data_IF_091999132277
#
_entry.id   IF_091999132277
#
_cell.length_a   1.000
_cell.length_b   1.000
_cell.length_c   1.000
_cell.angle_alpha   90.00
_cell.angle_beta   90.00
_cell.angle_gamma   90.00
#
_symmetry.space_group_name_H-M   'P 1'
#
loop_
_entity.id
_entity.type
_entity.pdbx_description
1 polymer ?
#
# COMPACT_ATOMS: atom_id res chain seq x y z
N UNK A 1 44.87 59.27 12.84
CA UNK A 1 43.69 59.91 13.30
C UNK A 1 42.14 59.45 12.61
N UNK A 2 41.17 58.89 13.54
CA UNK A 2 39.80 58.70 13.51
C UNK A 2 39.61 57.54 12.51
N UNK A 3 39.52 56.55 12.88
CA UNK A 3 38.48 55.77 14.23
C UNK A 3 36.92 56.23 13.94
N UNK A 4 35.74 55.13 13.26
CA UNK A 4 34.72 54.58 14.03
C UNK A 4 34.54 53.32 12.83
N UNK A 5 34.10 51.60 13.20
CA UNK A 5 33.99 51.46 14.11
C UNK A 5 32.27 51.27 14.19
N UNK A 6 31.29 50.91 13.92
CA UNK A 6 30.33 50.31 13.93
C UNK A 6 29.96 49.45 14.62
N UNK A 7 29.88 48.89 16.10
CA UNK A 7 29.93 48.93 17.08
C UNK A 7 28.50 48.06 17.67
N UNK A 8 27.70 47.05 18.16
CA UNK A 8 26.87 47.15 19.03
C UNK A 8 25.55 46.37 18.36
N UNK A 9 25.15 45.04 18.62
CA UNK A 9 24.67 44.86 20.05
C UNK A 9 24.51 42.99 20.24
N UNK A 10 25.65 42.69 21.29
CA UNK A 10 25.56 41.47 21.89
C UNK A 10 24.23 41.81 22.58
N UNK A 11 23.91 40.30 23.17
CA UNK A 11 23.22 39.75 24.01
C UNK A 11 21.82 39.06 23.28
N UNK A 12 21.44 37.89 23.74
CA UNK A 12 21.82 36.85 24.78
C UNK A 12 22.02 35.68 24.72
N UNK A 13 22.08 34.46 25.18
CA UNK A 13 21.87 33.47 25.61
C UNK A 13 20.55 33.02 25.91
N UNK A 14 20.15 31.89 25.84
CA UNK A 14 19.18 30.94 26.05
C UNK A 14 19.34 30.02 25.20
N UNK A 15 20.27 28.62 25.06
CA UNK A 15 19.80 27.89 26.44
C UNK A 15 17.95 27.69 26.98
N UNK A 16 18.03 27.43 26.03
CA UNK A 16 16.77 26.53 26.38
C UNK A 16 16.89 25.33 27.02
N UNK A 17 17.17 25.24 28.05
CA UNK A 17 17.36 24.01 29.04
C UNK A 17 16.52 22.93 28.70
N UNK A 18 17.21 21.78 28.60
CA UNK A 18 16.04 20.74 28.72
C UNK A 18 15.29 20.35 29.54
N UNK A 19 14.00 20.85 29.68
CA UNK A 19 13.13 20.81 30.71
C UNK A 19 11.81 20.26 29.74
N UNK A 20 12.24 18.67 29.31
CA UNK A 20 10.82 18.29 28.91
C UNK A 20 10.42 17.80 29.93
N UNK A 21 9.87 18.53 30.75
CA UNK A 21 8.84 17.93 32.16
C UNK A 21 8.19 16.80 31.11
N UNK A 22 8.58 15.30 32.23
CA UNK A 22 7.65 14.49 31.86
C UNK A 22 6.03 14.78 32.35
N UNK A 23 5.51 14.88 31.50
CA UNK A 23 4.10 15.16 31.78
C UNK A 23 3.66 13.98 32.96
N UNK A 24 4.31 14.46 34.16
CA UNK A 24 3.32 13.78 35.63
C UNK A 24 1.56 13.88 35.14
N UNK A 25 1.20 14.40 33.85
CA UNK A 25 -0.58 14.14 33.59
C UNK A 25 -0.51 13.79 31.94
N UNK A 26 -0.19 12.35 32.26
CA UNK A 26 -0.51 12.35 30.67
C UNK A 26 -1.80 11.23 31.09
N UNK A 27 -3.14 11.95 30.61
CA UNK A 27 -4.25 11.54 30.84
C UNK A 27 -3.55 10.07 30.39
N UNK A 28 -4.59 9.08 30.94
CA UNK A 28 -4.37 7.83 30.39
C UNK A 28 -5.44 7.87 29.09
N UNK A 29 -4.81 8.16 28.14
CA UNK A 29 -5.64 8.63 27.09
C UNK A 29 -6.58 7.18 26.54
N UNK A 30 -7.74 7.69 26.73
CA UNK A 30 -9.14 6.61 26.82
C UNK A 30 -9.00 5.81 25.22
N UNK A 31 -8.29 4.66 25.09
CA UNK A 31 -8.36 4.00 23.98
C UNK A 31 -9.58 3.01 23.83
N UNK A 32 -10.26 3.09 24.80
CA UNK A 32 -11.75 2.31 24.74
C UNK A 32 -12.54 1.94 23.26
N UNK A 33 -12.26 3.47 22.17
CA UNK A 33 -12.49 3.10 20.69
C UNK A 33 -12.06 2.55 20.08
N UNK A 34 -10.59 2.51 20.73
CA UNK A 34 -9.51 1.82 19.32
C UNK A 34 -9.93 0.06 19.75
N UNK A 35 -9.69 -0.15 21.61
CA UNK A 35 -10.61 -1.48 21.88
C UNK A 35 -11.55 -2.14 21.12
N UNK A 36 -12.64 -1.15 21.08
CA UNK A 36 -14.25 -1.63 19.86
C UNK A 36 -13.94 -2.05 18.66
N UNK A 37 -13.23 -0.78 18.33
CA UNK A 37 -12.00 -0.71 16.87
C UNK A 37 -11.87 -2.11 16.29
N UNK A 38 -11.25 -2.56 17.18
CA UNK A 38 -9.91 -4.12 17.18
C UNK A 38 -11.07 -5.36 17.64
N UNK A 39 -11.85 -5.27 18.22
CA UNK A 39 -12.71 -6.27 18.81
C UNK A 39 -13.80 -6.89 17.34
N UNK A 40 -14.27 -5.33 17.03
CA UNK A 40 -15.29 -5.56 16.01
C UNK A 40 -15.01 -5.82 14.59
N UNK A 41 -13.33 -5.68 14.42
CA UNK A 41 -12.86 -5.79 13.36
C UNK A 41 -12.20 -7.59 12.99
N UNK A 42 -11.78 -7.99 15.08
CA UNK A 42 -11.66 -9.74 14.65
C UNK A 42 -13.02 -10.68 14.71
N UNK A 43 -13.96 -9.88 15.00
CA UNK A 43 -15.52 -10.90 14.95
C UNK A 43 -15.62 -10.80 13.57
N UNK A 44 -15.90 -9.94 12.93
CA UNK A 44 -16.28 -10.00 11.08
C UNK A 44 -15.37 -10.47 10.74
N UNK A 45 -13.76 -10.52 10.88
CA UNK A 45 -12.71 -11.35 10.38
C UNK A 45 -13.33 -13.06 10.86
N UNK A 46 -13.37 -13.26 12.20
CA UNK A 46 -13.82 -14.95 12.63
C UNK A 46 -14.92 -15.08 11.64
N UNK A 47 -16.34 -14.36 11.48
CA UNK A 47 -17.35 -14.48 11.01
C UNK A 47 -16.91 -14.93 9.60
N UNK A 48 -16.17 -14.23 8.58
CA UNK A 48 -15.97 -13.96 7.34
C UNK A 48 -15.15 -15.75 6.77
N UNK A 49 -14.00 -15.95 7.88
CA UNK A 49 -13.48 -17.28 8.14
C UNK A 49 -14.37 -18.37 7.96
N UNK A 50 -15.50 -18.29 9.34
CA UNK A 50 -16.52 -19.47 9.25
C UNK A 50 -17.11 -19.64 8.08
N UNK A 51 -17.79 -18.38 7.69
CA UNK A 51 -18.34 -18.49 6.07
C UNK A 51 -17.73 -19.16 5.15
N UNK A 52 -16.48 -18.58 4.48
CA UNK A 52 -15.99 -19.35 3.36
C UNK A 52 -15.11 -20.70 3.88
N UNK A 53 -15.49 -21.31 5.30
CA UNK A 53 -14.61 -22.37 5.46
C UNK A 53 -13.53 -22.90 5.09
N UNK A 54 -13.64 -24.39 4.16
CA UNK A 54 -12.33 -24.24 3.55
C UNK A 54 -12.00 -24.13 2.17
N UNK A 55 -12.75 -23.41 1.51
CA UNK A 55 -13.00 -22.84 0.17
C UNK A 55 -11.80 -22.28 0.04
N UNK A 56 -11.31 -21.67 -1.12
CA UNK A 56 -10.13 -21.03 -1.78
C UNK A 56 -11.05 -19.86 -1.88
N UNK A 57 -11.98 -19.75 -1.59
CA UNK A 57 -12.34 -17.96 -1.80
C UNK A 57 -11.52 -17.10 -0.80
N UNK A 58 -11.23 -16.00 -1.38
CA UNK A 58 -10.44 -14.94 -0.56
C UNK A 58 -10.99 -13.41 -1.02
N UNK A 59 -11.56 -13.07 0.17
CA UNK A 59 -12.07 -11.64 0.45
C UNK A 59 -11.72 -10.21 -0.41
N UNK A 60 -12.52 -10.10 -1.24
CA UNK A 60 -11.50 -8.62 -2.10
C UNK A 60 -11.97 -6.97 -1.63
N UNK A 61 -13.43 -7.02 -1.44
CA UNK A 61 -14.20 -5.81 -0.88
C UNK A 61 -15.40 -6.35 -0.75
N UNK A 62 -16.22 -5.25 -0.20
CA UNK A 62 -17.67 -5.05 -0.11
C UNK A 62 -18.33 -4.63 -1.22
N UNK A 63 -19.01 -4.63 -1.86
CA UNK A 63 -20.19 -3.75 -2.73
C UNK A 63 -20.32 -2.69 -2.09
N UNK A 64 -20.31 -1.43 -1.95
CA UNK A 64 -20.38 -0.04 -1.74
C UNK A 64 -20.81 0.66 -2.61
N UNK A 65 -22.05 1.40 -2.42
CA UNK A 65 -22.55 2.34 -2.91
C UNK A 65 -22.62 3.96 -2.64
N UNK A 66 -22.47 4.34 -3.42
CA UNK A 66 -22.85 5.88 -2.85
C UNK A 66 -23.80 6.65 -4.18
N UNK A 67 -24.22 7.68 -3.57
CA UNK A 67 -25.40 8.60 -4.09
C UNK A 67 -24.63 9.78 -4.70
N UNK A 68 -25.77 10.82 -5.69
CA UNK A 68 -24.99 12.27 -5.88
C UNK A 68 -24.45 13.48 -4.93
N UNK A 69 -25.62 13.39 -3.74
CA UNK A 69 -25.10 13.66 -2.47
C UNK A 69 -24.26 13.38 -2.01
N UNK A 70 -23.84 12.10 -1.47
CA UNK A 70 -22.56 11.73 -0.89
C UNK A 70 -21.26 11.97 -1.68
N UNK A 71 -21.49 12.12 -3.00
CA UNK A 71 -20.12 12.41 -3.76
C UNK A 71 -19.99 14.00 -3.84
N UNK A 72 -21.45 14.80 -3.73
CA UNK A 72 -21.07 16.17 -3.96
C UNK A 72 -20.64 16.53 -2.85
N UNK A 73 -20.87 15.64 -1.56
CA UNK A 73 -20.07 16.13 -0.29
C UNK A 73 -18.38 15.95 -0.08
N UNK A 74 -18.22 14.72 -0.94
CA UNK A 74 -17.11 13.98 -0.79
C UNK A 74 -16.16 14.98 -1.63
N UNK A 75 -16.67 15.45 -2.98
CA UNK A 75 -15.99 16.78 -3.47
C UNK A 75 -16.32 18.12 -3.43
N UNK A 76 -16.65 18.06 -2.29
CA UNK A 76 -16.84 19.83 -1.45
C UNK A 76 -17.82 20.73 -2.77
N UNK A 77 -18.56 19.58 -3.61
CA UNK A 77 -19.49 20.54 -4.60
C UNK A 77 -20.75 20.63 -4.36
N UNK A 78 -21.31 21.94 -4.85
CA UNK A 78 -23.30 21.85 -4.85
C UNK A 78 -23.75 20.82 -5.29
N UNK A 79 -23.28 20.35 -6.64
CA UNK A 79 -23.72 19.82 -7.72
C UNK A 79 -22.79 19.36 -8.62
N UNK A 80 -23.05 17.70 -9.02
CA UNK A 80 -22.29 17.45 -10.05
C UNK A 80 -22.64 18.03 -11.41
N UNK A 81 -21.40 18.46 -12.29
CA UNK A 81 -21.50 18.51 -13.81
C UNK A 81 -21.78 17.90 -14.70
N UNK A 82 -22.70 17.63 -15.67
CA UNK A 82 -22.94 16.54 -16.60
C UNK A 82 -21.76 16.01 -16.98
N UNK A 83 -20.39 16.77 -16.75
CA UNK A 83 -18.85 15.82 -17.42
C UNK A 83 -18.47 15.07 -16.19
N UNK A 84 -19.06 15.38 -15.12
CA UNK A 84 -18.28 14.32 -14.32
C UNK A 84 -18.93 12.49 -14.78
N UNK A 85 -17.99 12.21 -14.91
CA UNK A 85 -18.26 10.59 -15.07
C UNK A 85 -18.57 9.51 -13.99
N UNK A 86 -19.28 10.28 -13.26
CA UNK A 86 -20.03 9.52 -12.03
C UNK A 86 -21.17 8.74 -12.39
N UNK A 87 -20.76 7.59 -12.92
CA UNK A 87 -21.10 5.99 -13.04
C UNK A 87 -22.25 5.32 -12.02
N UNK A 88 -22.97 5.71 -11.63
CA UNK A 88 -24.45 4.59 -10.23
C UNK A 88 -23.43 3.29 -10.37
N UNK A 89 -23.00 3.19 -9.49
CA UNK A 89 -22.28 1.80 -9.48
C UNK A 89 -22.59 1.49 -7.77
N UNK A 90 -23.41 0.19 -7.23
CA UNK A 90 -23.76 -0.90 -7.94
C UNK A 90 -25.12 -1.38 -8.55
N UNK A 91 -25.25 -2.07 -8.82
CA UNK A 91 -26.35 -3.01 -9.27
C UNK A 91 -26.80 -2.81 -8.03
N UNK A 92 -28.21 -2.62 -7.78
CA UNK A 92 -28.89 -2.05 -6.00
C UNK A 92 -28.44 -3.46 -5.50
N UNK A 93 -29.10 -5.11 -6.20
CA UNK A 93 -28.90 -6.22 -5.59
C UNK A 93 -27.77 -6.88 -4.57
N UNK A 94 -26.82 -5.91 -5.20
CA UNK A 94 -25.30 -6.58 -4.34
C UNK A 94 -24.55 -5.07 -3.30
N UNK A 95 -25.26 -4.65 -3.01
CA UNK A 95 -25.13 -3.67 -1.80
C UNK A 95 -24.67 -4.01 -0.53
N UNK A 96 -23.96 -4.25 -0.01
CA UNK A 96 -23.79 -4.35 1.00
C UNK A 96 -22.96 -6.34 0.96
N UNK A 97 -23.22 -7.20 0.17
CA UNK A 97 -22.72 -8.10 -0.08
C UNK A 97 -21.06 -8.15 -0.36
N UNK A 98 -20.85 -9.59 0.10
CA UNK A 98 -19.17 -9.38 0.08
C UNK A 98 -18.69 -9.48 -1.41
N UNK A 99 -17.82 -9.23 -1.79
CA UNK A 99 -16.69 -9.84 -3.12
C UNK A 99 -15.82 -10.30 -3.25
N UNK A 100 -15.60 -11.92 -3.64
CA UNK A 100 -14.51 -12.57 -3.74
C UNK A 100 -13.61 -12.27 -4.80
N UNK A 101 -12.45 -12.61 -4.79
CA UNK A 101 -10.79 -12.33 -5.75
C UNK A 101 -11.66 -13.86 -6.78
N UNK A 102 -11.15 -13.30 -7.94
CA UNK A 102 -11.31 -14.45 -8.97
C UNK A 102 -10.87 -15.40 -8.43
N UNK A 103 -9.64 -15.16 -8.80
CA UNK A 103 -8.47 -16.19 -8.31
C UNK A 103 -7.72 -15.83 -7.17
N UNK A 104 -6.56 -16.54 -7.20
CA UNK A 104 -5.19 -16.00 -6.55
C UNK A 104 -5.02 -14.86 -7.10
N UNK A 105 -4.69 -14.79 -8.53
CA UNK A 105 -4.12 -14.47 -9.44
C UNK A 105 -4.47 -12.56 -9.28
N UNK A 106 -6.15 -12.38 -8.77
CA UNK A 106 -6.60 -10.95 -8.28
C UNK A 106 -5.68 -10.22 -7.55
N UNK A 107 -5.64 -8.85 -7.81
CA UNK A 107 -4.36 -8.31 -7.34
C UNK A 107 -4.67 -7.57 -5.75
N UNK A 108 -5.89 -7.91 -5.06
CA UNK A 108 -6.01 -7.48 -4.00
C UNK A 108 -6.06 -9.27 -3.01
N UNK A 109 -5.78 -10.54 -3.56
CA UNK A 109 -5.37 -11.43 -2.99
C UNK A 109 -4.73 -11.73 -1.86
N UNK A 110 -3.69 -10.99 -1.66
CA UNK A 110 -3.08 -10.88 -0.66
C UNK A 110 -3.42 -10.42 1.12
N UNK A 111 -4.71 -9.26 0.65
CA UNK A 111 -4.57 -8.70 1.56
C UNK A 111 -5.65 -8.98 2.49
N UNK A 112 -6.41 -10.15 1.97
CA UNK A 112 -7.25 -10.90 3.21
C UNK A 112 -6.33 -11.60 4.63
N UNK A 113 -5.56 -12.82 3.34
CA UNK A 113 -4.68 -12.89 5.10
C UNK A 113 -3.42 -12.32 5.41
N UNK A 114 -3.28 -11.07 4.89
CA UNK A 114 -2.93 -9.95 5.68
C UNK A 114 -3.47 -9.12 6.85
N UNK A 115 -4.93 -9.40 6.50
CA UNK A 115 -5.64 -8.89 7.70
C UNK A 115 -5.47 -10.14 9.15
N UNK A 116 -5.94 -11.06 8.47
CA UNK A 116 -5.43 -12.36 9.47
C UNK A 116 -4.53 -11.96 10.39
N UNK A 117 -3.16 -11.78 10.00
CA UNK A 117 -2.11 -11.59 10.42
C UNK A 117 -1.84 -10.24 11.17
N UNK A 118 -2.85 -9.95 10.88
CA UNK A 118 -2.76 -8.44 11.72
C UNK A 118 -3.60 -8.30 13.28
N UNK A 119 -4.80 -9.12 12.52
CA UNK A 119 -5.85 -9.48 13.60
C UNK A 119 -5.26 -10.28 14.82
N UNK A 120 -4.25 -11.52 14.34
CA UNK A 120 -3.41 -12.42 15.18
C UNK A 120 -2.21 -10.99 16.14
N UNK A 121 -1.43 -10.49 15.69
CA UNK A 121 -0.47 -9.71 16.01
C UNK A 121 -1.18 -8.71 17.08
N UNK A 122 -2.61 -8.05 16.92
CA UNK A 122 -3.34 -7.20 17.68
C UNK A 122 -4.07 -8.15 18.64
N UNK A 123 -4.36 -9.41 18.85
CA UNK A 123 -5.26 -9.94 19.95
C UNK A 123 -4.61 -10.83 20.22
N UNK A 124 -3.34 -11.53 19.74
CA UNK A 124 -2.77 -12.84 20.37
C UNK A 124 -3.97 -13.99 19.84
N UNK A 125 -5.05 -13.69 19.49
CA UNK A 125 -5.54 -15.17 19.56
C UNK A 125 -4.67 -16.25 17.90
N UNK A 126 -4.65 -17.49 18.67
CA UNK A 126 -3.79 -18.58 17.42
C UNK A 126 -4.77 -19.10 16.76
N UNK A 127 -6.26 -18.86 16.92
CA UNK A 127 -6.73 -19.37 15.88
C UNK A 127 -7.11 -18.33 14.31
N UNK A 128 -6.37 -17.41 14.53
CA UNK A 128 -6.27 -15.90 13.29
C UNK A 128 -5.06 -16.47 13.11
N UNK A 129 -3.98 -16.61 13.55
CA UNK A 129 -2.85 -17.28 12.77
C UNK A 129 -3.22 -18.42 12.30
N UNK A 130 -3.51 -19.70 12.57
CA UNK A 130 -3.92 -20.97 12.15
C UNK A 130 -4.42 -20.44 10.61
N UNK A 131 -5.47 -19.53 10.27
CA UNK A 131 -6.05 -19.54 9.55
C UNK A 131 -5.16 -18.51 8.43
N UNK A 132 -4.42 -17.15 9.03
CA UNK A 132 -3.37 -16.52 8.63
C UNK A 132 -2.64 -17.28 7.62
N UNK A 133 -1.78 -18.67 8.39
CA UNK A 133 -1.14 -19.61 7.53
C UNK A 133 -2.07 -20.09 6.31
N UNK A 134 -3.16 -20.62 6.85
CA UNK A 134 -3.95 -21.40 5.87
C UNK A 134 -4.00 -20.35 4.57
N UNK A 135 -4.37 -19.09 4.63
CA UNK A 135 -4.51 -18.38 3.62
C UNK A 135 -3.55 -17.91 2.84
N UNK A 136 -2.28 -17.76 3.43
CA UNK A 136 -1.28 -17.55 3.17
C UNK A 136 -0.94 -18.20 2.18
N UNK A 137 -0.74 -20.08 2.17
CA UNK A 137 -0.16 -20.74 1.70
C UNK A 137 -1.25 -20.77 0.33
N UNK A 138 -2.34 -20.72 0.05
CA UNK A 138 -2.87 -20.42 -0.77
C UNK A 138 -2.39 -19.86 -1.65
N UNK A 139 -1.43 -18.23 -1.64
CA UNK A 139 -0.65 -17.58 -2.49
C UNK A 139 0.61 -18.30 -3.15
N UNK A 140 0.58 -19.59 -2.01
CA UNK A 140 2.43 -19.65 -2.59
C UNK A 140 2.79 -19.92 -4.02
N UNK A 141 1.66 -20.24 -5.42
CA UNK A 141 2.45 -20.19 -6.31
C UNK A 141 2.19 -18.83 -7.00
N UNK A 142 1.77 -18.02 -6.22
CA UNK A 142 2.55 -16.29 -6.75
C UNK A 142 3.79 -16.17 -6.70
N UNK A 143 4.83 -16.66 -5.87
CA UNK A 143 6.03 -16.28 -6.13
C UNK A 143 6.89 -16.46 -7.47
N UNK A 144 6.35 -17.29 -8.44
CA UNK A 144 7.03 -17.68 -9.66
C UNK A 144 5.82 -16.73 -10.71
N UNK A 145 4.76 -16.02 -10.19
CA UNK A 145 4.00 -15.06 -10.83
C UNK A 145 4.95 -13.33 -11.61
N UNK A 146 4.76 -13.42 -13.08
CA UNK A 146 5.51 -12.35 -13.63
C UNK A 146 4.67 -10.84 -14.13
N UNK A 147 3.19 -11.23 -14.18
CA UNK A 147 2.23 -10.77 -14.87
C UNK A 147 1.92 -9.31 -14.22
N UNK A 148 2.41 -9.06 -13.26
CA UNK A 148 1.52 -7.57 -12.45
C UNK A 148 3.06 -7.29 -11.68
N UNK A 149 2.82 -6.35 -11.46
CA UNK A 149 3.61 -5.16 -10.46
C UNK A 149 2.99 -5.47 -9.27
N UNK A 150 1.98 -5.95 -9.04
CA UNK A 150 1.07 -5.75 -7.42
C UNK A 150 0.89 -6.75 -6.98
N UNK A 151 2.24 -7.93 -7.62
CA UNK A 151 2.76 -9.03 -6.45
C UNK A 151 3.35 -8.62 -5.58
N UNK A 152 3.70 -7.42 -5.48
CA UNK A 152 4.14 -6.55 -4.07
C UNK A 152 2.91 -7.18 -2.97
N UNK A 153 1.42 -6.09 -3.53
CA UNK A 153 0.58 -6.68 -2.51
C UNK A 153 -0.26 -7.99 -2.34
N UNK A 154 0.48 -8.66 -3.40
CA UNK A 154 0.15 -10.05 -3.01
C UNK A 154 0.57 -10.68 -2.37
N UNK A 155 1.88 -10.78 -2.43
CA UNK A 155 3.15 -11.39 -1.29
C UNK A 155 3.60 -10.85 -0.02
N UNK A 156 3.64 -8.93 -0.41
CA UNK A 156 4.03 -8.28 0.99
C UNK A 156 2.98 -8.37 1.91
N UNK A 157 1.82 -8.31 1.20
CA UNK A 157 0.87 -7.85 2.64
C UNK A 157 0.48 -9.43 2.86
N UNK A 158 0.75 -10.84 2.64
CA UNK A 158 0.74 -11.86 3.19
C UNK A 158 1.81 -12.67 3.50
N UNK A 159 3.10 -13.48 2.79
CA UNK A 159 3.82 -13.15 3.10
C UNK A 159 5.00 -12.56 3.65
N UNK A 160 5.06 -11.25 3.56
CA UNK A 160 5.84 -10.55 4.51
C UNK A 160 5.32 -11.02 5.71
N UNK A 161 3.88 -10.41 5.94
CA UNK A 161 3.77 -10.28 7.20
C UNK A 161 3.74 -12.27 8.16
N UNK A 162 3.57 -13.17 7.27
CA UNK A 162 3.74 -14.57 7.75
C UNK A 162 5.16 -14.66 7.82
N UNK A 163 6.65 -14.54 7.49
CA UNK A 163 7.74 -14.14 8.20
C UNK A 163 8.04 -13.18 8.94
N UNK A 164 7.25 -12.26 9.02
CA UNK A 164 7.54 -11.06 9.89
C UNK A 164 7.09 -11.84 11.49
N UNK A 165 5.86 -12.31 11.68
CA UNK A 165 5.36 -13.11 12.69
C UNK A 165 5.67 -14.76 12.93
N UNK A 166 6.50 -15.20 12.22
CA UNK A 166 6.20 -16.94 12.03
C UNK A 166 7.70 -17.07 10.66
N UNK A 167 8.79 -16.64 10.82
CA UNK A 167 9.81 -17.34 9.89
C UNK A 167 9.77 -18.16 9.96
N UNK A 168 9.92 -18.74 8.28
CA UNK A 168 10.13 -20.11 7.70
C UNK A 168 11.11 -20.26 6.06
N UNK A 169 11.81 -20.74 6.06
CA UNK A 169 12.60 -20.64 5.49
C UNK A 169 12.47 -20.65 4.04
N UNK A 170 10.75 -21.91 3.63
CA UNK A 170 10.16 -21.15 2.22
C UNK A 170 9.62 -20.27 2.73
N UNK A 171 9.31 -19.84 3.59
CA UNK A 171 8.55 -18.03 3.26
C UNK A 171 9.75 -17.14 2.74
N UNK A 172 10.62 -17.42 3.41
CA UNK A 172 11.63 -16.39 2.63
C UNK A 172 12.27 -16.47 1.43
N UNK A 173 12.42 -17.50 1.08
CA UNK A 173 12.71 -17.59 -0.59
C UNK A 173 11.44 -17.66 -1.30
N UNK A 174 10.67 -17.70 -0.68
CA UNK A 174 9.22 -17.27 -1.43
C UNK A 174 8.89 -15.31 -1.68
N UNK A 175 9.48 -14.94 -0.70
CA UNK A 175 9.56 -13.41 -0.83
C UNK A 175 10.52 -12.78 -1.97
N UNK A 176 12.09 -13.33 -1.87
CA UNK A 176 12.99 -13.69 -2.55
C UNK A 176 12.75 -13.54 -4.30
N UNK A 177 12.21 -14.84 -4.37
CA UNK A 177 11.72 -15.18 -5.88
C UNK A 177 10.72 -14.37 -6.46
N UNK A 178 9.88 -13.62 -5.53
CA UNK A 178 8.86 -12.42 -6.22
C UNK A 178 9.13 -11.11 -6.15
N UNK A 179 10.49 -10.87 -5.51
CA UNK A 179 11.12 -9.21 -5.37
C UNK A 179 12.08 -9.45 -6.99
N UNK A 180 12.60 -10.97 -7.43
CA UNK A 180 13.43 -10.81 -8.49
C UNK A 180 12.24 -10.35 -9.16
N UNK A 181 10.92 -11.72 -9.73
CA UNK A 181 9.95 -11.70 -10.47
C UNK A 181 9.61 -10.06 -11.20
N UNK A 182 9.38 -9.67 -9.62
CA UNK A 182 9.13 -7.59 -9.69
C UNK A 182 10.03 -7.09 -10.18
N UNK A 183 11.84 -7.06 -9.71
CA UNK A 183 12.43 -6.62 -10.73
C UNK A 183 12.72 -6.97 -12.23
N UNK A 184 12.59 -8.31 -12.92
CA UNK A 184 12.44 -8.37 -13.88
C UNK A 184 11.33 -7.41 -14.76
N UNK A 185 10.38 -6.54 -14.21
CA UNK A 185 9.42 -5.84 -14.79
C UNK A 185 10.07 -4.38 -14.45
N UNK A 186 11.26 -4.41 -14.83
CA UNK A 186 11.85 -2.95 -14.33
C UNK A 186 12.82 -2.85 -15.86
N UNK A 187 12.60 -1.58 -15.98
CA UNK A 187 13.24 -0.98 -17.31
C UNK A 187 14.35 0.06 -16.87
N UNK A 188 15.43 -0.43 -17.14
CA UNK A 188 16.65 0.77 -16.87
C UNK A 188 16.84 2.13 -17.25
N UNK A 189 16.09 2.18 -18.91
CA UNK A 189 16.22 3.17 -19.32
C UNK A 189 14.98 4.07 -18.97
N UNK A 190 13.99 3.80 -18.99
CA UNK A 190 13.03 4.23 -18.40
C UNK A 190 13.40 4.87 -17.19
N UNK A 191 13.63 4.11 -15.87
CA UNK A 191 13.84 3.76 -14.56
C UNK A 191 12.73 3.40 -13.46
N UNK A 192 12.18 2.58 -14.02
CA UNK A 192 10.46 1.76 -13.31
C UNK A 192 10.20 0.64 -13.60
N UNK A 193 9.22 0.60 -13.03
CA UNK A 193 8.89 -1.23 -13.08
C UNK A 193 7.36 -0.92 -13.96
N UNK A 194 7.36 -1.53 -14.92
CA UNK A 194 5.98 -1.45 -15.72
C UNK A 194 4.99 -2.34 -14.68
N UNK A 195 3.78 -1.01 -14.67
CA UNK A 195 2.74 -1.96 -14.10
C UNK A 195 2.18 -3.51 -14.67
N UNK A 196 1.61 -3.08 -15.86
CA UNK A 196 0.81 -4.09 -16.56
C UNK A 196 1.53 -4.38 -18.02
N UNK A 197 0.70 -5.23 -18.81
CA UNK A 197 0.97 -5.43 -20.27
C UNK A 197 0.35 -5.26 -21.31
N UNK A 198 -1.00 -5.17 -20.60
CA UNK A 198 -2.12 -5.02 -21.67
C UNK A 198 -2.81 -3.56 -22.04
N UNK A 199 -3.50 -2.93 -22.82
CA UNK A 199 -4.38 -1.88 -23.20
C UNK A 199 -3.21 -0.85 -24.16
N UNK A 200 -3.37 0.27 -25.12
CA UNK A 200 -3.28 1.31 -25.58
C UNK A 200 -1.29 1.77 -25.00
N UNK A 201 -1.24 1.56 -24.15
CA UNK A 201 0.06 2.64 -23.26
C UNK A 201 1.60 1.75 -23.77
N UNK A 202 2.35 2.32 -23.94
CA UNK A 202 3.63 1.81 -24.60
C UNK A 202 4.46 1.34 -23.04
N UNK A 203 4.67 1.91 -22.20
CA UNK A 203 5.23 1.54 -20.71
C UNK A 203 4.66 2.43 -19.30
N UNK A 204 3.24 1.45 -19.49
CA UNK A 204 2.54 2.33 -18.32
C UNK A 204 2.95 2.06 -16.91
N UNK A 205 2.91 3.09 -16.29
CA UNK A 205 3.81 3.10 -14.47
C UNK A 205 1.98 3.68 -13.61
N UNK A 206 1.59 2.85 -12.63
CA UNK A 206 0.65 3.72 -12.09
C UNK A 206 1.31 4.35 -10.66
N UNK A 207 0.68 5.01 -9.89
CA UNK A 207 0.95 5.47 -8.45
C UNK A 207 0.95 4.44 -7.25
N UNK A 208 0.33 3.74 -7.63
CA UNK A 208 -0.26 2.31 -6.72
C UNK A 208 1.44 1.46 -6.61
N UNK A 209 2.00 1.65 -7.96
CA UNK A 209 2.86 0.90 -7.93
C UNK A 209 3.84 1.54 -7.10
N UNK A 210 4.38 2.29 -6.04
CA UNK A 210 4.94 3.02 -5.09
C UNK A 210 4.66 2.19 -4.19
N UNK A 211 3.45 1.41 -4.13
CA UNK A 211 3.11 0.51 -2.54
C UNK A 211 4.03 -0.14 -2.99
N UNK A 212 4.05 -1.23 -3.87
CA UNK A 212 4.86 -2.57 -4.47
C UNK A 212 6.55 -2.39 -4.25
N UNK A 213 7.33 -1.16 -4.05
CA UNK A 213 8.08 -1.26 -4.00
C UNK A 213 8.60 -1.32 -2.48
N UNK A 214 7.87 -1.59 -1.51
CA UNK A 214 7.84 -2.23 -0.23
C UNK A 214 8.74 -3.67 0.26
N UNK A 215 8.26 -4.51 -1.25
CA UNK A 215 8.43 -5.74 -1.25
C UNK A 215 10.08 -5.46 -1.29
N UNK A 216 10.40 -5.05 -2.25
CA UNK A 216 11.93 -4.64 -2.82
C UNK A 216 12.70 -4.21 -1.27
N UNK A 217 12.46 -3.16 -1.01
CA UNK A 217 13.16 -2.90 0.46
C UNK A 217 13.59 -3.53 1.26
N UNK A 218 11.88 -4.04 1.48
CA UNK A 218 11.74 -5.68 2.51
C UNK A 218 12.85 -6.56 2.01
N UNK A 219 12.72 -7.09 1.11
CA UNK A 219 13.91 -8.33 0.83
C UNK A 219 15.21 -7.63 0.46
N UNK A 220 15.35 -6.46 0.33
CA UNK A 220 16.41 -5.75 0.78
C UNK A 220 17.02 -5.92 2.16
N UNK A 221 16.40 -5.66 2.92
CA UNK A 221 16.73 -5.91 4.24
C UNK A 221 16.96 -7.42 4.53
N UNK A 222 15.77 -7.92 4.18
CA UNK A 222 16.45 -9.42 4.63
C UNK A 222 17.71 -10.55 3.62
N UNK A 223 17.81 -9.93 2.75
CA UNK A 223 19.09 -10.45 1.80
C UNK A 223 20.32 -9.79 2.04
N UNK A 224 20.66 -8.58 2.52
CA UNK A 224 21.41 -7.64 2.30
C UNK A 224 22.27 -7.50 0.86
N UNK A 225 21.28 -7.93 0.38
CA UNK A 225 21.69 -7.05 -1.27
C UNK A 225 20.60 -5.90 -1.71
N UNK A 226 21.44 -4.97 -1.86
CA UNK A 226 21.09 -3.50 -2.16
C UNK A 226 20.36 -3.50 -3.36
N UNK A 227 20.52 -4.28 -4.48
CA UNK A 227 20.09 -3.86 -5.60
C UNK A 227 18.81 -3.86 -5.99
N UNK A 228 18.23 -4.65 -5.06
CA UNK A 228 16.27 -4.39 -4.98
C UNK A 228 15.83 -2.86 -4.58
N UNK A 229 17.12 -2.24 -3.17
CA UNK A 229 16.85 -1.25 -2.62
C UNK A 229 16.93 0.23 -3.83
N UNK A 230 17.93 -0.24 -4.80
CA UNK A 230 18.89 0.79 -5.75
C UNK A 230 17.63 0.98 -6.97
N UNK A 231 16.41 -0.53 -6.76
CA UNK A 231 16.00 -0.04 -8.07
C UNK A 231 14.66 0.68 -7.63
N UNK A 232 14.26 0.16 -6.21
CA UNK A 232 13.24 1.11 -5.55
C UNK A 232 13.02 2.11 -6.08
N UNK A 233 14.59 3.09 -5.58
CA UNK A 233 14.67 4.10 -5.33
C UNK A 233 15.15 4.80 -6.94
N UNK A 234 15.33 4.12 -7.90
CA UNK A 234 15.03 4.55 -9.13
C UNK A 234 13.76 4.88 -9.77
N UNK A 235 13.02 3.94 -9.06
CA UNK A 235 11.30 3.74 -9.65
C UNK A 235 11.04 5.14 -8.82
N UNK A 236 11.05 4.87 -7.53
CA UNK A 236 10.46 6.50 -6.76
C UNK A 236 10.87 7.76 -7.41
N UNK A 237 12.66 7.50 -7.29
CA UNK A 237 12.72 9.12 -8.23
C UNK A 237 12.10 9.45 -9.14
N UNK A 238 11.41 8.26 -10.22
CA UNK A 238 11.00 8.90 -11.83
C UNK A 238 9.54 9.13 -11.43
N UNK A 239 9.21 8.37 -10.53
CA UNK A 239 7.62 8.56 -10.26
C UNK A 239 7.49 9.87 -9.69
N UNK A 240 8.38 10.19 -8.82
CA UNK A 240 8.05 11.35 -8.02
C UNK A 240 8.52 12.79 -9.14
N UNK A 241 8.92 12.66 -10.42
CA UNK A 241 9.92 13.31 -11.50
C UNK A 241 8.11 13.82 -12.50
N UNK A 242 7.48 12.32 -12.36
CA UNK A 242 6.57 12.57 -13.51
C UNK A 242 4.98 12.18 -13.12
N UNK A 243 4.71 12.06 -12.02
CA UNK A 243 3.18 11.32 -11.60
C UNK A 243 2.90 12.26 -11.03
N UNK A 244 3.72 13.60 -10.39
CA UNK A 244 2.93 14.34 -10.02
C UNK A 244 2.75 15.71 -10.74
N UNK A 245 1.58 16.51 -10.47
CA UNK A 245 1.45 18.28 -10.99
C UNK A 245 1.83 19.12 -10.24
N UNK A 246 2.24 20.16 -10.58
CA UNK A 246 2.62 21.44 -9.92
C UNK A 246 1.89 21.42 -8.35
N UNK A 247 0.88 20.99 -8.47
CA UNK A 247 -0.32 21.09 -6.78
C UNK A 247 -0.24 20.53 -6.21
N UNK A 248 1.04 19.25 -6.26
CA UNK A 248 1.25 17.98 -5.97
C UNK A 248 -0.12 16.75 -5.81
N UNK A 249 -0.64 16.93 -6.62
CA UNK A 249 -2.09 16.23 -6.85
C UNK A 249 -1.46 15.02 -7.92
N UNK A 250 -1.47 13.57 -7.99
CA UNK A 250 -0.86 12.81 -9.22
C UNK A 250 -1.72 12.25 -10.45
N UNK A 251 -1.54 12.14 -11.36
CA UNK A 251 -2.03 11.10 -12.36
C UNK A 251 -1.96 10.11 -12.22
N UNK A 252 -2.90 9.47 -12.02
CA UNK A 252 -3.40 7.82 -12.05
C UNK A 252 -2.61 6.79 -12.80
N UNK A 253 -2.03 7.10 -14.00
CA UNK A 253 -0.98 6.69 -14.93
C UNK A 253 -0.06 7.39 -15.69
N UNK A 254 0.75 7.47 -16.15
CA UNK A 254 1.92 7.83 -16.52
C UNK A 254 2.51 6.44 -17.86
N UNK A 255 2.55 6.86 -19.09
CA UNK A 255 3.08 5.71 -19.70
C UNK A 255 4.21 6.76 -20.75
N UNK A 256 5.56 6.02 -20.73
CA UNK A 256 7.07 6.50 -21.19
C UNK A 256 6.88 5.33 -22.43
N UNK A 257 7.86 6.26 -23.10
CA UNK A 257 8.66 5.73 -24.58
C UNK A 257 9.92 4.62 -24.34
N UNK A 258 10.14 3.94 -25.08
CA UNK A 258 11.47 3.01 -25.12
C UNK A 258 12.56 4.07 -24.37
N UNK A 259 13.01 5.30 -24.79
CA UNK A 259 13.77 6.22 -24.55
C UNK A 259 13.64 6.98 -23.20
N UNK A 260 13.09 6.47 -22.59
CA UNK A 260 12.67 6.96 -20.76
C UNK A 260 11.52 8.33 -21.04
N UNK A 261 11.17 8.64 -22.01
CA UNK A 261 10.68 10.11 -22.20
C UNK A 261 8.96 10.13 -22.30
N UNK A 262 8.61 10.98 -21.22
CA UNK A 262 7.31 10.85 -21.16
C UNK A 262 6.16 10.89 -22.17
N UNK A 263 5.38 10.10 -22.79
CA UNK A 263 4.67 9.57 -24.00
C UNK A 263 3.27 9.99 -23.69
N UNK A 264 2.65 9.63 -22.18
CA UNK A 264 1.56 10.16 -21.25
C UNK A 264 1.08 10.75 -20.21
N UNK A 265 1.00 11.59 -19.50
CA UNK A 265 -0.04 11.70 -18.36
C UNK A 265 -1.93 11.74 -18.26
N UNK A 266 -2.23 10.70 -17.65
CA UNK A 266 -3.24 10.59 -17.17
C UNK A 266 -4.15 10.49 -16.18
N UNK A 267 -5.35 10.65 -15.62
CA UNK A 267 -6.25 10.35 -14.80
C UNK A 267 -7.57 9.54 -15.83
N UNK A 268 -8.32 8.39 -15.10
CA UNK A 268 -9.07 8.00 -15.44
C UNK A 268 -10.43 8.52 -15.09
#
# INVERSE_FOLDING_TARGET
MKKVSLSYFVIGIALYTLSGCSSKHAEKADYTWLKYAIETSAAQLEYTVSEIGDSVLLHRSIWTGYDVNFLCQQLEKKQLIGKDSARLKPIHDNLGSRRYCFSIYDWTSGFFPGNLWYAYQLTGNEEFKKEAVKFTNYLYPLREYKGTHDIGFMMNCSFGNSYRLCPVDSVRQALIQTADNLCGRFNPEIGCIRSWDFGKWNFPVIIDNMMNLDLLFYVSHLTGDDKYKELALKHAETTMKNHFRDDYSSYHVVSYNNDGTVEKKCTH
#
